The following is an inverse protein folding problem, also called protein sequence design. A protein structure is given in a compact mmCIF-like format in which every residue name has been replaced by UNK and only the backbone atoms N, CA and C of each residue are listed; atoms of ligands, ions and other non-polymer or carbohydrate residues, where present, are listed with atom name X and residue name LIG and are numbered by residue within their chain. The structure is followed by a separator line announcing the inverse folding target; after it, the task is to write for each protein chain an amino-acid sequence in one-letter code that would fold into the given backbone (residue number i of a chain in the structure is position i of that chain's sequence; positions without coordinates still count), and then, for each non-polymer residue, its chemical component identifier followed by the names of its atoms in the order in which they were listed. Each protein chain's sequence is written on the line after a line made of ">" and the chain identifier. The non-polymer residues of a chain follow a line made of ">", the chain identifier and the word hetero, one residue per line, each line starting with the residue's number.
data_IF_613288163364
#
_entry.id   IF_613288163364
#
_cell.length_a   1.000
_cell.length_b   1.000
_cell.length_c   1.000
_cell.angle_alpha   90.00
_cell.angle_beta   90.00
_cell.angle_gamma   90.00
#
_symmetry.space_group_name_H-M   'P 1'
#
loop_
_entity.id
_entity.type
_entity.pdbx_description
1 polymer ?
#
# COMPACT_ATOMS: atom_id res chain seq x y z
N UNK A 1 31.40 36.92 67.94
CA UNK A 1 32.03 36.41 66.79
C UNK A 1 31.31 34.62 67.61
N UNK A 2 30.60 33.93 66.50
CA UNK A 2 30.56 32.60 66.59
C UNK A 2 29.32 32.41 65.51
N UNK A 3 29.30 31.77 64.48
CA UNK A 3 29.00 31.01 63.42
C UNK A 3 28.28 30.06 63.55
N UNK A 4 26.80 30.26 63.24
CA UNK A 4 25.97 28.55 63.48
C UNK A 4 26.03 28.16 62.31
N UNK A 5 26.42 27.18 62.03
CA UNK A 5 26.80 25.75 61.12
C UNK A 5 25.16 24.98 60.78
N UNK A 6 24.85 25.43 59.28
CA UNK A 6 23.49 24.56 58.83
C UNK A 6 23.97 23.08 58.76
N UNK A 7 23.30 21.86 59.14
CA UNK A 7 23.68 20.75 58.56
C UNK A 7 22.22 19.86 58.02
N UNK A 8 21.81 20.09 56.82
CA UNK A 8 20.57 19.45 56.53
C UNK A 8 20.87 18.10 56.71
N UNK A 9 19.05 16.99 57.45
CA UNK A 9 19.14 16.19 57.65
C UNK A 9 18.74 15.52 56.07
N UNK A 10 19.54 14.38 55.67
CA UNK A 10 18.72 13.26 54.68
C UNK A 10 17.44 12.81 55.43
N UNK A 11 15.90 12.91 55.22
CA UNK A 11 15.52 11.79 54.93
C UNK A 11 15.57 10.40 54.06
N UNK A 12 15.54 9.50 54.67
CA UNK A 12 15.61 8.15 53.47
C UNK A 12 14.15 7.62 53.91
N UNK A 13 13.23 7.77 52.89
CA UNK A 13 11.59 7.68 52.48
C UNK A 13 12.20 6.41 51.66
N UNK A 14 12.22 4.86 52.35
CA UNK A 14 11.87 3.83 51.53
C UNK A 14 10.47 3.73 50.41
N UNK A 15 10.87 3.15 49.45
CA UNK A 15 9.41 3.04 48.55
C UNK A 15 9.43 1.56 48.65
N UNK A 16 8.08 1.19 49.00
CA UNK A 16 8.02 -0.25 49.15
C UNK A 16 6.81 -0.45 47.61
N UNK A 17 7.69 -1.48 47.08
CA UNK A 17 6.70 -1.60 45.58
C UNK A 17 5.67 -3.12 46.35
N UNK A 18 4.85 -2.50 45.96
CA UNK A 18 3.52 -3.92 45.86
C UNK A 18 3.23 -4.12 45.24
N UNK A 19 3.67 -5.75 44.41
CA UNK A 19 3.66 -6.58 43.50
C UNK A 19 2.40 -7.10 43.46
N UNK A 20 1.31 -6.09 42.52
CA UNK A 20 0.43 -7.00 42.28
C UNK A 20 1.19 -8.37 41.59
N UNK A 21 -0.20 -9.68 41.65
CA UNK A 21 0.54 -10.68 40.94
C UNK A 21 -0.12 -10.77 39.91
N UNK A 22 0.25 -10.01 38.54
CA UNK A 22 -0.21 -10.34 37.18
C UNK A 22 0.08 -12.07 36.81
N UNK A 23 -0.99 -13.10 36.38
CA UNK A 23 -0.49 -14.39 36.02
C UNK A 23 0.34 -14.03 34.58
N UNK A 24 1.92 -14.49 35.13
CA UNK A 24 2.54 -14.80 34.07
C UNK A 24 1.72 -16.31 33.26
N UNK A 25 1.92 -15.86 32.15
CA UNK A 25 2.04 -17.18 30.84
C UNK A 25 3.26 -17.55 30.56
N UNK A 26 4.48 -18.19 31.13
CA UNK A 26 5.69 -17.92 30.30
C UNK A 26 5.91 -19.13 29.47
N UNK A 27 5.96 -18.57 28.06
CA UNK A 27 6.89 -19.47 27.37
C UNK A 27 7.01 -21.02 26.53
N UNK A 28 7.09 -21.58 25.68
CA UNK A 28 8.95 -21.64 25.50
C UNK A 28 9.39 -21.24 23.67
N UNK A 29 10.17 -20.72 24.08
CA UNK A 29 10.90 -20.00 22.57
C UNK A 29 11.91 -18.99 22.68
N UNK A 30 12.69 -19.59 23.21
CA UNK A 30 14.00 -18.53 23.76
C UNK A 30 15.17 -18.82 22.51
N UNK A 31 14.84 -18.35 21.39
CA UNK A 31 16.36 -18.50 20.32
C UNK A 31 16.76 -16.92 20.03
N UNK A 32 18.15 -16.83 20.76
CA UNK A 32 19.40 -16.12 19.85
C UNK A 32 18.71 -14.99 19.69
N UNK A 33 19.64 -13.57 20.43
CA UNK A 33 20.18 -12.14 19.52
C UNK A 33 21.10 -13.06 18.39
N UNK A 34 20.28 -13.52 17.41
CA UNK A 34 20.66 -13.61 15.76
C UNK A 34 20.77 -12.74 14.75
N UNK A 35 21.25 -12.29 14.30
CA UNK A 35 21.04 -11.20 13.02
C UNK A 35 20.39 -12.33 12.12
N UNK A 36 19.44 -12.68 11.73
CA UNK A 36 18.72 -13.90 10.88
C UNK A 36 17.50 -13.06 10.29
N UNK A 37 17.81 -12.84 8.85
CA UNK A 37 17.01 -12.32 8.13
C UNK A 37 15.99 -13.33 8.11
N UNK A 38 14.11 -12.89 8.11
CA UNK A 38 13.41 -13.79 8.15
C UNK A 38 13.59 -14.53 7.24
N UNK A 39 13.68 -16.21 6.96
CA UNK A 39 13.59 -17.06 6.14
C UNK A 39 11.96 -17.80 5.51
N UNK A 40 11.16 -17.08 6.75
CA UNK A 40 9.75 -17.64 6.97
C UNK A 40 8.25 -16.97 6.50
N UNK A 41 7.42 -17.62 5.76
CA UNK A 41 6.62 -16.64 5.58
C UNK A 41 5.00 -16.48 6.27
N UNK A 42 4.39 -15.93 6.00
CA UNK A 42 3.22 -15.79 7.33
C UNK A 42 2.97 -17.02 7.50
N UNK A 43 2.43 -17.43 9.04
CA UNK A 43 2.17 -18.66 9.07
C UNK A 43 1.11 -19.35 8.73
N UNK A 44 0.08 -18.42 8.29
CA UNK A 44 -1.35 -18.81 7.90
C UNK A 44 -1.55 -18.23 6.23
N UNK A 45 -0.71 -17.97 5.63
CA UNK A 45 -0.44 -17.45 4.46
C UNK A 45 -0.30 -18.58 3.29
N UNK A 46 -1.12 -18.74 2.49
CA UNK A 46 -0.96 -19.78 1.61
C UNK A 46 -0.61 -19.01 0.48
N UNK A 47 0.45 -19.27 -0.85
CA UNK A 47 0.88 -19.55 -2.01
C UNK A 47 -0.52 -19.12 -3.24
N UNK A 48 0.04 -17.88 -3.89
CA UNK A 48 -0.83 -17.62 -4.94
C UNK A 48 -0.69 -18.43 -6.19
N UNK A 49 0.20 -19.47 -6.12
CA UNK A 49 0.39 -20.81 -7.20
C UNK A 49 1.44 -20.08 -8.01
N UNK A 50 1.87 -21.64 -8.35
CA UNK A 50 3.24 -21.27 -9.69
C UNK A 50 2.63 -20.45 -11.20
N UNK A 51 1.87 -20.40 -11.32
CA UNK A 51 1.51 -19.29 -12.76
C UNK A 51 1.71 -18.11 -12.07
N UNK A 52 1.33 -17.89 -11.05
CA UNK A 52 1.49 -16.22 -10.38
C UNK A 52 3.15 -16.31 -10.14
N UNK A 53 3.49 -16.65 -8.96
CA UNK A 53 4.77 -16.99 -8.16
C UNK A 53 5.71 -17.73 -9.08
N UNK A 54 6.83 -17.12 -9.66
CA UNK A 54 8.01 -17.92 -10.59
C UNK A 54 9.10 -17.58 -9.47
N UNK A 55 10.08 -18.08 -10.19
CA UNK A 55 11.57 -17.85 -9.33
C UNK A 55 12.03 -16.09 -9.67
N UNK A 56 11.29 -15.39 -10.16
CA UNK A 56 11.47 -13.83 -10.06
C UNK A 56 10.56 -13.74 -9.39
N UNK A 57 10.67 -12.10 -8.73
CA UNK A 57 9.65 -11.47 -7.75
C UNK A 57 8.32 -11.36 -7.85
N UNK A 58 7.48 -11.45 -7.62
CA UNK A 58 5.84 -10.79 -7.56
C UNK A 58 5.42 -9.99 -6.76
N UNK A 59 4.78 -9.37 -6.60
CA UNK A 59 4.48 -7.96 -5.71
C UNK A 59 3.07 -7.48 -6.00
N UNK A 60 2.52 -6.43 -4.80
CA UNK A 60 1.21 -5.64 -5.53
C UNK A 60 -0.01 -6.52 -6.55
N UNK A 61 -0.45 -7.36 -5.93
CA UNK A 61 -1.52 -7.93 -7.26
C UNK A 61 -2.85 -6.93 -6.72
N UNK A 62 -3.43 -6.83 -7.52
CA UNK A 62 -4.38 -6.32 -7.35
C UNK A 62 -6.06 -6.96 -8.44
N UNK A 63 -6.76 -6.89 -8.40
CA UNK A 63 -7.97 -7.53 -9.02
C UNK A 63 -9.25 -6.60 -9.80
N UNK A 64 -9.47 -7.37 -10.71
CA UNK A 64 -10.88 -6.37 -11.93
C UNK A 64 -12.17 -7.02 -10.43
N UNK A 65 -12.97 -5.75 -10.42
CA UNK A 65 -13.99 -5.76 -9.92
C UNK A 65 -15.16 -6.81 -9.71
N UNK A 66 -14.84 -8.22 -10.51
CA UNK A 66 -15.35 -9.09 -10.73
C UNK A 66 -14.79 -9.99 -10.65
N UNK A 67 -13.43 -10.16 -10.22
CA UNK A 67 -12.75 -11.19 -9.25
C UNK A 67 -11.77 -12.21 -10.27
N UNK A 68 -12.05 -11.74 -11.67
CA UNK A 68 -11.57 -12.59 -12.90
C UNK A 68 -10.26 -12.19 -13.63
N UNK A 69 -9.81 -10.88 -13.41
CA UNK A 69 -8.20 -10.76 -13.70
C UNK A 69 -7.93 -9.90 -12.72
N UNK A 70 -6.65 -10.57 -12.69
CA UNK A 70 -5.21 -9.88 -11.82
C UNK A 70 -4.28 -9.09 -12.46
N UNK A 71 -4.29 -8.15 -11.71
CA UNK A 71 -2.86 -7.30 -12.71
C UNK A 71 -1.62 -7.42 -11.21
N UNK A 72 -0.51 -7.64 -11.01
CA UNK A 72 0.47 -7.44 -10.35
C UNK A 72 1.30 -7.09 -10.98
N UNK A 73 2.67 -6.75 -10.15
CA UNK A 73 4.29 -6.82 -10.31
C UNK A 73 5.05 -7.35 -10.68
N UNK A 74 5.68 -7.65 -11.29
CA UNK A 74 6.84 -9.08 -11.75
C UNK A 74 8.13 -8.49 -11.89
N UNK A 75 9.26 -9.44 -11.74
CA UNK A 75 10.25 -10.04 -12.87
C UNK A 75 10.37 -10.82 -13.78
N UNK A 76 9.56 -11.77 -14.02
CA UNK A 76 9.70 -12.78 -14.46
C UNK A 76 10.35 -12.34 -15.70
N UNK A 77 10.47 -13.86 -16.42
CA UNK A 77 11.18 -13.94 -17.79
C UNK A 77 10.38 -13.03 -18.60
N UNK A 78 10.98 -12.05 -19.24
CA UNK A 78 10.05 -11.08 -20.69
C UNK A 78 9.82 -9.98 -19.97
N UNK A 79 10.23 -9.61 -18.50
CA UNK A 79 10.56 -8.19 -18.09
C UNK A 79 11.39 -7.66 -19.01
N UNK A 80 11.00 -5.85 -19.41
CA UNK A 80 12.06 -5.30 -19.81
C UNK A 80 13.11 -4.90 -19.15
N UNK A 81 14.45 -5.21 -19.78
CA UNK A 81 15.51 -4.70 -18.79
C UNK A 81 15.81 -3.49 -18.65
N UNK A 82 15.45 -3.05 -17.02
CA UNK A 82 16.21 -1.66 -16.35
C UNK A 82 17.56 -1.83 -16.28
N UNK A 83 18.17 -1.10 -17.24
CA UNK A 83 19.85 -0.85 -17.47
C UNK A 83 20.41 0.10 -16.21
N UNK A 84 20.95 -1.27 -15.26
CA UNK A 84 21.89 -0.89 -14.61
C UNK A 84 21.29 -1.24 -13.06
N UNK A 85 20.38 -1.67 -13.10
CA UNK A 85 19.49 -2.57 -11.95
C UNK A 85 19.68 -4.33 -12.21
N UNK A 86 20.19 -4.81 -10.91
CA UNK A 86 19.61 -5.92 -10.65
C UNK A 86 17.91 -6.71 -11.07
N UNK A 87 16.83 -5.62 -10.99
CA UNK A 87 15.45 -5.81 -10.80
C UNK A 87 14.72 -4.95 -12.28
N UNK A 88 13.84 -5.51 -12.92
CA UNK A 88 13.18 -5.53 -14.24
C UNK A 88 11.36 -5.50 -13.40
N UNK A 89 11.16 -4.29 -12.30
CA UNK A 89 9.51 -4.51 -12.49
C UNK A 89 8.92 -3.91 -13.56
N UNK A 90 7.90 -4.85 -14.27
CA UNK A 90 6.74 -4.81 -15.26
C UNK A 90 5.57 -5.10 -14.60
N UNK A 91 4.25 -4.49 -14.92
CA UNK A 91 2.97 -4.57 -15.03
C UNK A 91 2.70 -6.23 -15.88
N UNK A 92 2.49 -7.32 -14.97
CA UNK A 92 1.42 -8.28 -15.84
C UNK A 92 0.06 -8.62 -15.68
N UNK A 93 -0.61 -9.11 -16.60
CA UNK A 93 -1.98 -9.03 -16.13
C UNK A 93 -2.27 -10.61 -16.31
N UNK A 94 -2.94 -11.44 -15.40
CA UNK A 94 -3.79 -12.82 -15.65
C UNK A 94 -5.07 -12.81 -15.59
N UNK A 95 -5.49 -13.97 -16.24
CA UNK A 95 -7.04 -13.89 -16.11
C UNK A 95 -7.28 -14.97 -15.43
N UNK A 96 -8.82 -15.46 -14.83
CA UNK A 96 -8.86 -16.52 -14.02
C UNK A 96 -9.50 -17.56 -14.80
N UNK A 97 -9.35 -18.29 -15.15
CA UNK A 97 -10.56 -19.63 -16.15
C UNK A 97 -10.61 -21.33 -14.87
N UNK A 98 -11.48 -21.46 -14.87
CA UNK A 98 -11.71 -22.63 -14.05
C UNK A 98 -11.01 -22.92 -12.45
N UNK A 99 -11.49 -21.57 -11.82
CA UNK A 99 -10.58 -21.07 -10.83
C UNK A 99 -8.87 -21.16 -10.46
N UNK A 100 -8.11 -21.13 -11.56
CA UNK A 100 -7.41 -20.95 -11.97
C UNK A 100 -6.41 -19.99 -12.59
N UNK A 101 -5.75 -19.19 -12.31
CA UNK A 101 -4.37 -18.00 -12.86
C UNK A 101 -4.19 -18.50 -14.40
N UNK A 102 -4.41 -17.62 -15.16
CA UNK A 102 -3.77 -18.32 -16.44
C UNK A 102 -2.54 -18.15 -16.31
N UNK A 103 -1.97 -18.35 -17.91
CA UNK A 103 -0.45 -17.74 -18.18
C UNK A 103 -0.69 -15.87 -17.93
N UNK A 104 0.15 -15.29 -17.41
CA UNK A 104 0.49 -13.78 -17.71
C UNK A 104 0.54 -13.38 -18.66
N UNK A 105 -0.38 -12.27 -19.34
CA UNK A 105 0.40 -11.14 -20.50
C UNK A 105 0.87 -10.24 -19.87
N UNK A 106 2.03 -9.74 -20.61
CA UNK A 106 3.19 -8.74 -20.35
C UNK A 106 2.59 -7.39 -21.01
N UNK A 107 2.14 -6.43 -19.93
CA UNK A 107 1.58 -5.14 -20.53
C UNK A 107 2.49 -4.29 -20.96
N UNK A 108 3.07 -4.62 -21.94
CA UNK A 108 4.51 -3.56 -22.65
C UNK A 108 4.18 -3.64 -24.33
N UNK A 109 5.47 -3.08 -24.89
CA UNK A 109 5.17 -2.98 -26.33
C UNK A 109 5.03 -3.89 -27.24
N UNK A 110 3.77 -3.96 -28.32
CA UNK A 110 3.53 -5.21 -28.95
C UNK A 110 2.31 -5.52 -28.09
N UNK A 111 1.92 -5.32 -27.45
CA UNK A 111 0.56 -5.86 -27.04
C UNK A 111 -0.84 -4.84 -27.96
N UNK A 112 -1.55 -5.80 -28.48
CA UNK A 112 -3.08 -5.73 -28.86
C UNK A 112 -3.86 -4.34 -27.72
N UNK A 113 -3.85 -3.87 -28.21
CA UNK A 113 -4.24 -2.68 -27.54
C UNK A 113 -6.07 -2.73 -27.32
N UNK A 114 -6.45 -3.91 -27.72
CA UNK A 114 -8.10 -4.46 -26.85
C UNK A 114 -7.83 -5.36 -26.36
N UNK A 115 -6.59 -5.76 -25.71
CA UNK A 115 -6.67 -7.07 -25.29
C UNK A 115 -5.53 -5.96 -23.80
N UNK A 116 -4.86 -5.43 -23.82
CA UNK A 116 -4.40 -4.58 -22.57
C UNK A 116 -3.59 -3.39 -22.96
N UNK A 117 -3.20 -2.49 -22.01
CA UNK A 117 -2.47 -1.26 -22.62
C UNK A 117 -0.97 -1.18 -22.08
N UNK A 118 -0.30 -1.08 -23.11
CA UNK A 118 1.07 -0.77 -23.33
C UNK A 118 1.97 0.15 -22.16
N UNK A 119 1.74 -0.62 -20.94
CA UNK A 119 2.81 0.42 -19.89
C UNK A 119 3.47 0.08 -19.84
N UNK A 120 4.87 -0.91 -20.13
CA UNK A 120 6.02 -1.14 -19.17
C UNK A 120 6.84 -0.96 -20.29
N UNK A 121 7.59 -0.09 -19.52
CA UNK A 121 9.13 1.11 -20.15
C UNK A 121 10.52 0.31 -19.54
N UNK A 122 11.16 1.07 -19.88
CA UNK A 122 12.65 0.50 -19.13
C UNK A 122 12.62 0.92 -17.76
N UNK A 123 11.80 1.76 -17.23
CA UNK A 123 11.70 2.24 -15.65
C UNK A 123 11.09 1.46 -15.62
N UNK A 124 10.75 1.39 -13.68
CA UNK A 124 9.81 0.26 -13.09
C UNK A 124 8.37 0.99 -13.05
N UNK A 125 7.27 0.24 -13.28
CA UNK A 125 6.00 0.29 -12.99
C UNK A 125 5.38 -0.89 -12.08
N UNK A 126 4.91 0.34 -11.21
CA UNK A 126 4.24 -0.91 -9.41
C UNK A 126 2.74 -0.17 -9.37
N UNK A 127 2.69 -1.14 -8.18
CA UNK A 127 1.10 -0.57 -7.62
C UNK A 127 0.06 -0.20 -8.42
N UNK A 128 -0.25 -1.36 -9.27
CA UNK A 128 -1.42 -1.34 -10.21
C UNK A 128 -2.66 -1.65 -9.52
N UNK A 129 -3.74 -1.20 -10.31
CA UNK A 129 -5.20 -1.07 -9.71
C UNK A 129 -6.06 -1.08 -11.21
N UNK A 130 -6.97 -1.57 -11.08
CA UNK A 130 -8.43 -1.14 -12.26
C UNK A 130 -9.41 -0.27 -11.47
N UNK A 131 -9.78 0.19 -12.10
CA UNK A 131 -11.20 0.96 -11.60
C UNK A 131 -11.92 0.13 -11.55
N UNK A 132 -13.64 0.18 -10.66
CA UNK A 132 -14.19 -0.74 -10.84
C UNK A 132 -14.92 -0.58 -11.90
N UNK A 133 -14.94 -0.39 -12.87
CA UNK A 133 -15.64 -0.47 -14.23
C UNK A 133 -14.52 -1.20 -14.88
N UNK A 134 -13.31 -1.39 -14.47
CA UNK A 134 -12.18 -1.88 -15.04
C UNK A 134 -11.51 -1.06 -16.54
N UNK A 135 -11.93 -0.12 -16.94
CA UNK A 135 -11.44 0.63 -17.87
C UNK A 135 -10.49 1.79 -17.81
N UNK A 136 -9.98 1.89 -16.29
CA UNK A 136 -9.19 2.40 -16.19
C UNK A 136 -8.12 1.26 -15.17
N UNK A 137 -6.80 1.62 -15.65
CA UNK A 137 -5.74 1.36 -15.04
C UNK A 137 -4.44 2.68 -13.86
N UNK A 138 -5.04 2.40 -13.15
CA UNK A 138 -3.65 3.38 -12.21
C UNK A 138 -2.68 2.86 -11.71
N UNK A 139 -1.17 3.29 -11.70
CA UNK A 139 -0.39 2.74 -11.14
C UNK A 139 1.15 3.86 -11.31
N UNK A 140 2.19 3.64 -10.62
CA UNK A 140 3.24 4.37 -10.10
C UNK A 140 4.13 4.21 -10.92
N UNK A 141 4.95 4.58 -11.30
CA UNK A 141 6.24 4.57 -12.52
C UNK A 141 7.16 5.48 -11.47
N UNK A 142 8.60 4.40 -11.80
CA UNK A 142 10.03 5.34 -10.57
C UNK A 142 10.97 5.04 -11.88
N UNK A 143 11.96 5.82 -11.67
CA UNK A 143 13.25 5.57 -12.22
C UNK A 143 13.85 4.39 -12.03
N UNK A 144 14.28 3.13 -12.50
CA UNK A 144 14.79 1.77 -12.10
C UNK A 144 15.90 2.02 -11.00
N UNK A 145 15.66 1.70 -10.13
CA UNK A 145 16.62 1.97 -8.88
C UNK A 145 16.73 2.85 -8.21
N UNK A 146 15.82 3.58 -8.12
CA UNK A 146 15.15 4.66 -7.38
C UNK A 146 13.55 5.19 -7.01
N UNK A 147 13.97 4.33 -5.82
CA UNK A 147 12.25 4.81 -4.99
C UNK A 147 12.07 6.20 -4.99
N UNK A 148 12.69 6.77 -5.21
CA UNK A 148 11.89 8.19 -4.68
C UNK A 148 12.01 9.10 -5.98
N UNK A 149 11.69 8.48 -7.39
CA UNK A 149 11.28 8.73 -8.44
C UNK A 149 10.04 8.76 -8.34
N UNK A 150 9.10 8.31 -7.47
CA UNK A 150 7.45 7.69 -8.02
C UNK A 150 6.92 9.19 -8.49
N UNK A 151 6.29 9.02 -9.87
CA UNK A 151 4.82 9.51 -10.07
C UNK A 151 4.08 8.70 -10.60
N UNK A 152 2.65 9.54 -10.37
CA UNK A 152 1.38 8.66 -10.23
C UNK A 152 1.55 8.53 -11.91
N UNK A 153 0.62 7.69 -12.56
CA UNK A 153 0.24 7.61 -14.25
C UNK A 153 -1.52 6.98 -13.95
N UNK A 154 -2.00 7.18 -15.16
CA UNK A 154 -3.16 6.70 -15.94
C UNK A 154 -3.20 6.45 -17.01
N UNK A 155 -4.19 4.95 -17.10
CA UNK A 155 -4.39 4.62 -18.61
C UNK A 155 -5.87 4.67 -18.55
N UNK A 156 -6.39 5.14 -19.61
CA UNK A 156 -8.01 4.94 -20.19
C UNK A 156 -7.90 3.48 -21.11
N UNK A 157 -8.90 2.74 -21.14
CA UNK A 157 -9.74 2.12 -22.29
C UNK A 157 -11.09 3.03 -22.59
N UNK A 158 -11.10 3.76 -24.20
CA UNK A 158 -12.03 4.31 -24.53
C UNK A 158 -12.49 3.13 -26.04
N UNK A 159 -13.93 2.95 -25.72
CA UNK A 159 -14.44 1.95 -26.77
C UNK A 159 -13.96 0.59 -26.88
N UNK A 160 -13.68 0.42 -26.21
CA UNK A 160 -12.44 -1.20 -26.36
C UNK A 160 -11.33 -1.37 -26.24
N UNK A 161 -10.96 -0.26 -26.61
CA UNK A 161 -9.39 0.13 -26.91
C UNK A 161 -8.65 0.81 -25.41
N UNK A 162 -7.61 0.22 -25.09
CA UNK A 162 -6.69 1.03 -24.30
C UNK A 162 -5.90 1.95 -24.94
N UNK A 163 -5.59 2.92 -24.91
CA UNK A 163 -5.00 4.70 -25.21
C UNK A 163 -4.20 4.52 -24.14
N UNK A 164 -2.69 5.40 -24.80
CA UNK A 164 -1.28 5.33 -23.65
C UNK A 164 -1.67 5.75 -22.73
N UNK A 165 -0.70 5.70 -21.77
CA UNK A 165 -0.72 5.79 -20.42
C UNK A 165 0.01 7.48 -20.57
N UNK A 166 -1.41 7.90 -19.52
CA UNK A 166 -0.49 9.38 -19.21
C UNK A 166 0.11 9.76 -17.65
N UNK A 167 1.32 10.37 -17.40
CA UNK A 167 1.15 11.26 -16.43
C UNK A 167 -0.06 11.74 -15.67
N UNK A 168 -0.05 11.43 -14.45
CA UNK A 168 -1.26 11.95 -13.69
C UNK A 168 -2.12 13.32 -13.51
N UNK A 169 -0.49 14.19 -14.05
CA UNK A 169 -0.62 15.48 -13.71
C UNK A 169 -1.69 16.23 -15.00
N UNK A 170 -1.36 15.64 -15.94
CA UNK A 170 -1.54 15.89 -17.39
C UNK A 170 -2.96 15.52 -17.83
N UNK A 171 -4.27 14.76 -16.72
CA UNK A 171 -5.32 14.76 -17.00
C UNK A 171 -6.13 15.69 -16.00
N UNK A 172 -6.87 16.62 -17.20
CA UNK A 172 -7.78 17.62 -16.21
C UNK A 172 -8.69 17.55 -14.96
N UNK A 173 -9.31 15.99 -15.46
CA UNK A 173 -10.19 15.65 -13.87
C UNK A 173 -9.68 14.82 -12.42
N UNK A 174 -8.36 15.14 -12.53
CA UNK A 174 -7.69 14.49 -11.46
C UNK A 174 -6.79 15.77 -11.08
N UNK A 175 -6.81 15.66 -9.30
CA UNK A 175 -5.71 16.94 -8.66
C UNK A 175 -4.08 16.81 -9.07
N UNK A 176 -3.43 17.99 -8.97
CA UNK A 176 -1.90 17.89 -9.45
C UNK A 176 -1.20 17.31 -8.03
N UNK A 177 -0.65 16.62 -8.45
CA UNK A 177 0.02 15.37 -7.16
C UNK A 177 0.91 15.28 -7.36
N UNK A 178 1.66 14.64 -8.59
CA UNK A 178 3.42 14.55 -8.83
C UNK A 178 3.63 15.85 -8.53
N UNK A 179 5.12 15.63 -7.76
CA UNK A 179 6.18 16.91 -7.33
C UNK A 179 6.98 16.44 -8.85
N UNK A 180 8.06 18.06 -8.74
CA UNK A 180 9.33 17.62 -9.77
C UNK A 180 10.11 16.95 -9.15
N UNK A 181 10.42 16.20 -7.56
CA UNK A 181 11.36 15.79 -7.00
C UNK A 181 10.93 14.30 -7.26
N UNK A 182 9.46 14.09 -7.32
CA UNK A 182 8.89 12.71 -7.84
C UNK A 182 9.28 11.77 -6.51
N UNK A 183 7.98 11.41 -6.02
CA UNK A 183 7.84 10.72 -4.78
C UNK A 183 6.61 10.35 -4.12
N UNK A 184 5.62 10.06 -5.13
CA UNK A 184 4.38 9.94 -5.14
C UNK A 184 3.99 8.70 -5.32
N UNK A 185 3.41 7.73 -4.64
CA UNK A 185 3.42 6.67 -4.92
C UNK A 185 1.54 5.92 -4.27
N UNK A 186 1.17 5.09 -4.61
CA UNK A 186 0.22 4.24 -3.57
C UNK A 186 -0.98 4.86 -3.45
N UNK A 187 -1.69 5.17 -4.87
CA UNK A 187 -3.08 6.34 -5.25
C UNK A 187 -4.07 5.33 -4.38
N UNK A 188 -4.85 5.98 -3.66
CA UNK A 188 -6.28 5.20 -3.02
C UNK A 188 -7.31 6.69 -3.65
N UNK A 189 -8.09 5.79 -4.52
CA UNK A 189 -9.06 6.42 -5.31
C UNK A 189 -10.32 6.64 -4.07
N UNK A 190 -10.74 6.87 -3.26
CA UNK A 190 -11.58 7.00 -2.43
C UNK A 190 -12.96 6.98 -3.09
N UNK A 191 -13.06 8.00 -3.53
CA UNK A 191 -14.32 8.88 -4.40
C UNK A 191 -13.87 9.84 -5.03
N UNK A 192 -14.99 10.36 -5.91
CA UNK A 192 -14.56 11.98 -7.05
C UNK A 192 -14.16 12.61 -5.98
N UNK A 193 -14.18 12.82 -4.75
CA UNK A 193 -13.84 14.00 -3.94
C UNK A 193 -12.85 13.78 -3.17
N UNK A 194 -12.16 12.46 -3.21
CA UNK A 194 -11.23 12.35 -1.80
C UNK A 194 -10.40 10.76 -2.49
N UNK A 195 -8.91 11.50 -1.90
CA UNK A 195 -7.40 10.37 -2.68
C UNK A 195 -6.49 10.69 -1.59
N UNK A 196 -6.10 9.76 -1.39
CA UNK A 196 -5.13 9.39 -0.57
C UNK A 196 -3.89 8.73 -1.25
N UNK A 197 -2.52 9.16 -1.27
CA UNK A 197 -1.36 8.96 -1.91
C UNK A 197 0.01 9.21 -0.39
N UNK A 198 0.81 8.42 -0.86
CA UNK A 198 1.78 8.34 -0.13
C UNK A 198 2.79 9.06 -1.14
N UNK A 199 3.35 10.01 0.11
CA UNK A 199 4.37 11.18 -0.30
C UNK A 199 5.72 11.41 0.41
N UNK A 200 6.91 11.46 0.06
CA UNK A 200 8.43 11.76 1.01
C UNK A 200 8.13 13.52 1.08
N UNK A 201 7.61 13.78 1.60
CA UNK A 201 7.69 15.68 1.84
C UNK A 201 8.56 15.51 3.15
N UNK A 202 10.10 16.27 3.16
CA UNK A 202 10.60 16.68 4.28
C UNK A 202 10.09 17.81 5.15
N UNK A 203 9.45 17.77 6.62
CA UNK A 203 8.95 18.73 7.41
C UNK A 203 7.77 17.78 8.34
N UNK A 204 7.21 16.67 7.80
CA UNK A 204 6.00 16.63 8.81
C UNK A 204 6.99 14.80 9.39
N UNK A 205 7.46 14.17 8.70
CA UNK A 205 8.28 12.67 8.72
C UNK A 205 9.38 12.72 8.13
N UNK A 206 10.61 11.53 8.18
CA UNK A 206 12.06 11.34 7.66
C UNK A 206 11.72 10.53 6.25
N UNK A 207 10.75 9.83 6.28
CA UNK A 207 10.82 9.18 4.73
C UNK A 207 9.25 9.53 4.14
N UNK A 208 8.51 8.16 3.84
CA UNK A 208 7.24 8.46 3.14
C UNK A 208 5.67 8.75 4.41
N UNK A 209 5.52 9.36 3.59
CA UNK A 209 3.69 9.80 5.11
C UNK A 209 2.38 9.27 4.08
N UNK A 210 1.44 9.44 4.86
CA UNK A 210 0.19 9.33 3.59
C UNK A 210 -0.45 10.86 3.64
N UNK A 211 -0.83 11.19 2.88
CA UNK A 211 -1.29 12.37 2.38
C UNK A 211 -2.66 12.11 2.02
N UNK A 212 -3.90 12.83 2.37
CA UNK A 212 -5.08 13.25 0.95
C UNK A 212 -5.22 14.20 0.85
N UNK A 213 -5.79 14.36 -0.81
CA UNK A 213 -6.31 15.81 -0.98
C UNK A 213 -8.30 15.45 -1.41
N UNK A 214 -8.57 16.51 -1.16
CA UNK A 214 -10.15 16.79 -0.89
C UNK A 214 -10.49 17.18 -1.88
N UNK A 215 -11.91 16.92 -2.89
CA UNK A 215 -12.65 18.24 -3.36
C UNK A 215 -13.24 18.90 -2.81
N UNK A 216 -13.84 20.04 -2.74
CA UNK A 216 -14.51 21.15 -2.42
C UNK A 216 -14.57 21.92 -3.33
N UNK A 217 -16.17 21.79 -3.50
CA UNK A 217 -16.84 22.98 -4.44
C UNK A 217 -16.21 22.56 -6.08
N UNK A 218 -16.13 21.46 -6.00
CA UNK A 218 -15.62 20.80 -7.72
C UNK A 218 -14.50 21.24 -7.43
N UNK A 219 -13.26 21.91 -7.10
CA UNK A 219 -12.06 21.81 -7.06
C UNK A 219 -11.53 21.11 -6.12
N UNK A 220 -10.12 20.25 -6.65
CA UNK A 220 -9.33 19.71 -5.76
C UNK A 220 -8.36 20.48 -4.66
N UNK A 221 -8.46 20.70 -3.62
CA UNK A 221 -7.44 21.35 -2.69
C UNK A 221 -6.34 20.87 -2.43
N UNK A 222 -5.25 21.50 -1.82
CA UNK A 222 -3.73 21.17 -1.54
C UNK A 222 -3.95 20.04 -0.37
N UNK A 223 -3.04 18.62 -0.81
CA UNK A 223 -2.50 17.70 -0.04
C UNK A 223 -2.73 17.98 1.22
N UNK A 224 -2.93 17.24 2.10
CA UNK A 224 -2.78 17.47 3.84
C UNK A 224 -2.39 16.09 4.32
N UNK A 225 -1.22 16.11 4.80
CA UNK A 225 -0.42 14.98 5.38
C UNK A 225 -1.72 14.37 6.79
N UNK A 226 -2.07 13.48 7.00
CA UNK A 226 -2.85 12.28 8.27
C UNK A 226 -2.06 12.73 9.27
N UNK A 227 -1.04 13.18 9.68
CA UNK A 227 -0.35 13.39 10.86
C UNK A 227 0.18 12.33 11.77
N UNK A 228 1.19 12.63 13.05
CA UNK A 228 1.83 11.89 13.30
C UNK A 228 0.94 11.18 14.13
N UNK A 229 -0.30 10.70 14.26
CA UNK A 229 -1.34 9.92 14.99
C UNK A 229 -0.96 8.38 13.76
N UNK A 230 -0.87 8.81 12.25
CA UNK A 230 -0.77 7.57 11.81
C UNK A 230 0.05 7.75 10.92
N UNK A 231 1.09 8.55 10.62
CA UNK A 231 2.12 8.57 9.85
C UNK A 231 3.07 8.73 11.15
N UNK A 232 4.56 7.90 11.08
CA UNK A 232 5.53 7.75 11.77
C UNK A 232 7.04 8.29 11.18
N UNK A 233 7.74 8.57 12.19
CA UNK A 233 9.31 8.85 11.77
C UNK A 233 9.73 8.49 10.60
N UNK A 234 9.60 6.68 10.36
CA UNK A 234 9.65 5.92 9.22
C UNK A 234 8.88 5.80 7.67
N UNK A 235 8.90 4.87 7.31
CA UNK A 235 8.09 4.71 5.81
C UNK A 235 6.73 4.20 5.97
N UNK A 236 5.70 5.46 5.72
CA UNK A 236 4.14 5.07 5.87
C UNK A 236 3.46 5.15 4.48
N UNK A 237 2.62 4.15 4.20
CA UNK A 237 1.77 3.97 3.19
C UNK A 237 0.97 3.54 3.20
N UNK A 238 -0.46 3.21 2.43
CA UNK A 238 -1.74 2.21 2.20
C UNK A 238 -1.34 1.87 0.87
N UNK A 239 -2.40 0.68 0.80
CA UNK A 239 -2.50 -0.02 -0.83
C UNK A 239 -4.02 0.18 -0.88
N UNK A 240 -4.51 0.00 -2.50
CA UNK A 240 -5.70 0.38 -2.90
C UNK A 240 -7.06 0.03 -2.08
N UNK A 241 -6.77 -1.35 -1.27
CA UNK A 241 -8.27 -1.28 -0.81
C UNK A 241 -8.01 -1.13 0.75
N UNK A 242 -6.82 -0.49 1.15
CA UNK A 242 -6.42 0.13 2.72
C UNK A 242 -7.38 0.96 3.22
N UNK A 243 -8.45 1.17 2.46
CA UNK A 243 -9.12 1.97 3.52
C UNK A 243 -10.76 1.12 3.49
N UNK A 244 -11.24 1.66 4.60
CA UNK A 244 -12.95 0.73 4.68
C UNK A 244 -14.06 1.68 4.07
N UNK A 245 -15.02 0.42 3.77
CA UNK A 245 -16.17 1.42 3.13
C UNK A 245 -16.71 2.23 3.55
N UNK A 246 -16.47 2.40 5.05
CA UNK A 246 -17.31 3.67 5.44
C UNK A 246 -16.36 4.99 5.93
N UNK A 247 -14.81 4.58 5.61
CA UNK A 247 -14.02 5.53 5.62
C UNK A 247 -13.53 5.83 6.75
N UNK A 248 -13.70 4.90 7.53
CA UNK A 248 -13.24 5.22 9.36
C UNK A 248 -12.32 4.38 9.55
N UNK A 249 -11.77 2.99 8.92
CA UNK A 249 -10.96 2.60 9.05
C UNK A 249 -9.67 2.33 8.27
N UNK A 250 -8.42 2.36 8.46
CA UNK A 250 -6.95 2.22 7.25
C UNK A 250 -6.29 1.00 7.91
N UNK A 251 -5.61 0.36 6.83
CA UNK A 251 -4.76 -0.37 6.85
C UNK A 251 -3.64 0.39 5.96
N UNK A 252 -2.29 0.08 6.81
CA UNK A 252 -1.09 1.24 6.62
C UNK A 252 -0.03 -0.25 6.36
N UNK A 253 1.06 0.26 5.50
CA UNK A 253 1.96 -0.92 5.42
C UNK A 253 3.24 -0.05 5.77
N UNK A 254 3.87 -0.18 7.23
CA UNK A 254 4.73 0.52 7.67
C UNK A 254 6.23 -0.15 8.39
N UNK A 255 7.09 0.76 8.02
CA UNK A 255 8.33 0.37 8.23
C UNK A 255 8.49 0.73 9.78
N UNK A 256 7.91 1.29 10.41
CA UNK A 256 8.09 1.78 12.25
C UNK A 256 8.70 0.46 12.45
N UNK A 257 9.29 1.21 14.15
CA UNK A 257 9.94 0.03 14.51
C UNK A 257 9.31 -0.23 16.07
N UNK A 258 8.08 0.77 16.53
CA UNK A 258 7.54 0.45 17.95
C UNK A 258 6.60 0.12 17.19
N UNK A 259 5.49 0.13 18.75
CA UNK A 259 3.98 -0.44 19.11
C UNK A 259 4.04 -2.05 18.66
N UNK A 260 4.97 -2.71 18.78
CA UNK A 260 5.01 -4.20 18.86
C UNK A 260 5.53 -4.68 16.73
N UNK A 261 6.15 -3.59 16.12
CA UNK A 261 6.25 -4.24 15.23
C UNK A 261 7.38 -5.52 14.70
N UNK A 262 7.31 -6.35 13.87
CA UNK A 262 7.96 -7.58 13.93
C UNK A 262 9.33 -7.23 12.74
N UNK A 263 9.60 -6.01 12.50
CA UNK A 263 10.84 -5.81 11.30
C UNK A 263 10.39 -5.84 9.92
N UNK A 264 11.00 -5.40 8.93
CA UNK A 264 11.14 -4.82 7.98
C UNK A 264 9.64 -3.72 7.40
N UNK A 265 9.23 -3.71 6.75
CA UNK A 265 7.97 -4.08 6.67
C UNK A 265 6.29 -4.45 7.00
N UNK A 266 5.71 -3.56 8.16
CA UNK A 266 4.70 -4.21 8.42
C UNK A 266 2.97 -4.32 8.33
N UNK A 267 2.11 -4.68 8.13
CA UNK A 267 0.63 -4.28 7.97
C UNK A 267 0.47 -3.34 9.68
N UNK A 268 -0.85 -2.72 9.70
CA UNK A 268 -1.34 -2.21 10.63
C UNK A 268 -2.72 -1.76 10.65
N UNK A 269 -3.29 -1.87 11.39
CA UNK A 269 -4.77 -1.00 11.25
C UNK A 269 -4.76 0.22 12.37
N UNK A 270 -5.80 1.22 11.85
CA UNK A 270 -6.08 2.48 12.54
C UNK A 270 -7.58 2.58 12.31
N UNK A 271 -8.11 2.74 13.28
CA UNK A 271 -9.78 3.10 13.53
C UNK A 271 -9.76 4.98 13.72
N UNK A 272 -10.99 5.44 13.16
CA UNK A 272 -11.45 6.77 14.09
C UNK A 272 -12.20 6.46 14.81
N UNK A 273 -11.93 7.42 16.30
CA UNK A 273 -13.02 7.56 17.47
C UNK A 273 -14.32 7.99 16.84
N UNK A 274 -15.26 8.65 17.78
CA UNK A 274 -16.41 9.09 17.90
C UNK A 274 -16.34 10.15 17.51
N UNK A 275 -15.03 11.20 17.70
CA UNK A 275 -15.27 12.65 17.15
C UNK A 275 -14.08 13.04 15.45
N UNK A 276 -13.89 11.46 14.76
CA UNK A 276 -13.10 11.30 13.97
C UNK A 276 -12.02 11.37 13.47
N UNK A 277 -11.08 11.65 14.94
CA UNK A 277 -9.99 11.20 15.01
C UNK A 277 -9.47 10.11 14.89
N UNK A 278 -7.85 9.88 14.02
CA UNK A 278 -7.75 8.58 14.37
C UNK A 278 -6.87 8.42 15.20
N UNK A 279 -7.02 7.03 15.20
CA UNK A 279 -6.18 6.43 16.85
C UNK A 279 -4.72 5.68 16.47
N UNK A 280 -4.36 5.54 17.76
CA UNK A 280 -2.66 4.86 17.31
C UNK A 280 -3.16 3.55 16.62
N UNK A 281 -2.23 3.02 15.47
CA UNK A 281 -2.35 1.57 14.53
C UNK A 281 -1.90 0.57 15.45
N UNK A 282 -2.72 -0.64 15.36
CA UNK A 282 -2.79 -1.67 16.05
C UNK A 282 -1.86 -2.55 14.56
N UNK A 283 -0.95 -3.56 15.22
CA UNK A 283 0.05 -4.02 14.66
C UNK A 283 -1.31 -5.82 13.92
N UNK A 284 -1.13 -6.23 12.75
CA UNK A 284 -2.09 -7.16 12.51
C UNK A 284 -1.42 -8.58 13.14
N UNK A 285 -0.51 -8.48 13.71
CA UNK A 285 0.26 -9.93 14.17
C UNK A 285 0.94 -10.67 13.35
N UNK A 286 1.03 -11.74 13.85
CA UNK A 286 1.92 -12.92 12.79
C UNK A 286 0.93 -13.64 12.16
N UNK A 287 -0.48 -13.48 11.94
CA UNK A 287 -0.86 -13.59 11.11
C UNK A 287 -0.36 -13.23 9.62
N UNK A 288 -0.18 -12.40 9.29
CA UNK A 288 0.40 -11.25 8.41
C UNK A 288 1.80 -10.96 8.62
N UNK A 289 1.99 -10.48 9.40
CA UNK A 289 3.55 -9.78 9.44
C UNK A 289 4.76 -10.99 10.31
N UNK A 290 5.80 -10.39 9.78
CA UNK A 290 7.55 -11.70 10.07
C UNK A 290 8.33 -10.48 10.08
N UNK A 291 9.52 -11.11 10.44
CA UNK A 291 10.61 -9.75 10.57
C UNK A 291 10.97 -9.74 9.19
N UNK A 292 10.47 -9.98 7.96
CA UNK A 292 10.78 -10.07 6.45
C UNK A 292 10.45 -8.62 6.19
N UNK A 293 10.02 -8.25 4.63
CA UNK A 293 9.05 -7.72 4.29
C UNK A 293 7.54 -8.12 3.89
N UNK A 294 6.72 -7.52 4.97
CA UNK A 294 5.38 -7.60 4.50
C UNK A 294 4.54 -6.40 3.85
N UNK A 295 4.14 -6.27 2.73
CA UNK A 295 3.90 -5.61 1.64
C UNK A 295 3.05 -5.11 0.64
N UNK A 296 2.37 -3.78 0.78
CA UNK A 296 0.96 -3.61 -0.64
C UNK A 296 0.09 -4.64 0.13
N UNK A 297 -0.28 -5.09 0.81
CA UNK A 297 -1.42 -6.01 1.03
C UNK A 297 -2.77 -5.47 0.73
N UNK A 298 -4.03 -6.18 -0.02
CA UNK A 298 -4.99 -5.72 -0.78
C UNK A 298 -5.99 -6.83 -0.66
N UNK A 299 -7.42 -6.52 -0.72
CA UNK A 299 -8.25 -7.97 -0.72
C UNK A 299 -8.96 -7.81 -1.76
N UNK A 300 -9.28 -9.53 -2.67
CA UNK A 300 -10.41 -9.59 -3.23
C UNK A 300 -11.15 -8.78 -3.39
N UNK A 301 -11.84 -8.76 -4.33
CA UNK A 301 -13.34 -8.12 -4.18
C UNK A 301 -14.31 -8.33 -3.75
N UNK A 302 -14.51 -9.59 -3.16
CA UNK A 302 -15.31 -10.30 -2.38
C UNK A 302 -15.37 -10.22 -0.71
N UNK A 303 -14.00 -9.78 -0.61
CA UNK A 303 -13.20 -8.74 0.43
C UNK A 303 -12.93 -10.34 1.28
N UNK A 304 -12.72 -11.32 1.33
CA UNK A 304 -12.98 -12.86 1.82
C UNK A 304 -10.98 -13.13 2.01
N UNK A 305 -10.71 -13.05 0.89
CA UNK A 305 -8.83 -12.94 1.13
C UNK A 305 -8.36 -11.60 1.01
N UNK A 306 -6.89 -11.53 1.88
CA UNK A 306 -6.64 -10.47 2.42
C UNK A 306 -4.62 -11.35 1.38
N UNK A 307 -4.57 -10.38 0.22
CA UNK A 307 -3.48 -11.10 -0.54
C UNK A 307 -2.38 -9.62 -0.41
N UNK A 308 -0.89 -10.68 -0.18
CA UNK A 308 -0.18 -9.35 -0.61
C UNK A 308 1.73 -9.63 -0.96
N UNK A 309 2.45 -8.91 -0.43
CA UNK A 309 3.78 -9.36 -0.87
C UNK A 309 4.53 -9.88 -0.12
N UNK A 310 5.49 -11.12 -0.02
CA UNK A 310 6.22 -10.96 1.40
C UNK A 310 7.68 -11.59 0.84
N UNK A 311 8.75 -11.48 1.26
CA UNK A 311 10.07 -11.74 1.14
C UNK A 311 11.26 -11.37 1.79
N UNK A 312 12.18 -11.73 2.33
CA UNK A 312 13.40 -11.43 3.20
C UNK A 312 13.77 -9.98 3.06
N UNK A 313 13.87 -9.69 4.26
CA UNK A 313 14.05 -8.34 4.89
C UNK A 313 15.17 -7.48 4.36
N UNK A 314 14.89 -6.51 3.78
CA UNK A 314 16.22 -5.79 2.84
C UNK A 314 16.18 -6.15 1.54
N UNK A 315 15.27 -7.24 0.92
CA UNK A 315 15.57 -7.24 -0.95
C UNK A 315 13.69 -7.20 -1.48
N UNK A 316 14.50 -7.05 -2.76
CA UNK A 316 12.95 -7.24 -3.37
C UNK A 316 12.62 -8.47 -4.05
N UNK A 317 13.16 -9.37 -3.32
CA UNK A 317 12.59 -10.98 -3.25
C UNK A 317 11.28 -11.31 -2.69
N UNK A 318 10.13 -10.90 -3.26
CA UNK A 318 9.33 -11.45 -3.39
C UNK A 318 8.21 -12.66 -3.73
N UNK A 319 7.29 -13.21 -2.84
CA UNK A 319 6.44 -13.62 -3.53
C UNK A 319 4.87 -13.33 -3.49
N UNK A 320 3.70 -13.44 -3.76
CA UNK A 320 2.70 -12.97 -3.41
C UNK A 320 1.72 -14.35 -2.76
N UNK A 321 1.58 -13.52 -1.64
CA UNK A 321 0.48 -14.37 -0.87
C UNK A 321 -0.93 -13.95 -0.03
N UNK A 322 -1.45 -14.96 0.04
CA UNK A 322 -2.85 -14.79 0.45
C UNK A 322 -3.21 -15.31 2.09
N UNK A 323 -4.17 -14.61 2.78
CA UNK A 323 -4.79 -15.17 4.11
C UNK A 323 -5.99 -15.05 3.60
N UNK A 324 -7.49 -15.81 4.54
CA UNK A 324 -8.53 -15.28 4.77
C UNK A 324 -8.95 -14.64 5.55
N UNK A 325 -9.90 -13.38 5.50
CA UNK A 325 -9.81 -12.05 6.17
C UNK A 325 -10.36 -12.62 7.51
N UNK A 326 -11.13 -13.75 7.85
CA UNK A 326 -11.42 -14.44 9.00
C UNK A 326 -10.46 -14.49 9.71
N UNK A 327 -9.44 -15.09 9.54
CA UNK A 327 -8.36 -15.51 9.91
C UNK A 327 -6.98 -14.57 10.70
N UNK A 328 -7.53 -13.24 10.17
CA UNK A 328 -6.43 -12.26 10.62
C UNK A 328 -7.60 -11.76 11.90
N UNK A 329 -7.67 -11.77 13.40
CA UNK A 329 -8.78 -11.42 14.66
C UNK A 329 -9.00 -9.87 14.71
N UNK A 330 -7.93 -8.94 13.87
CA UNK A 330 -8.19 -6.97 13.67
C UNK A 330 -9.14 -6.66 12.39
N UNK A 331 -9.13 -8.03 11.28
CA UNK A 331 -9.70 -7.43 10.30
C UNK A 331 -10.91 -8.10 10.06
N UNK A 332 -11.47 -8.96 11.04
CA UNK A 332 -12.77 -9.68 10.93
C UNK A 332 -14.14 -8.89 10.34
N UNK A 333 -14.30 -7.38 10.84
CA UNK A 333 -14.96 -6.34 10.68
C UNK A 333 -14.66 -5.41 9.68
N UNK A 334 -13.26 -5.27 9.11
CA UNK A 334 -12.90 -4.66 8.07
C UNK A 334 -13.94 -4.94 6.90
N UNK A 335 -14.16 -4.19 6.32
CA UNK A 335 -14.65 -4.05 4.84
C UNK A 335 -14.35 -3.11 4.10
N UNK A 336 -13.49 -3.59 3.08
CA UNK A 336 -12.62 -2.63 1.80
C UNK A 336 -13.62 -2.02 1.19
N UNK A 337 -13.20 -0.79 0.98
CA UNK A 337 -13.83 0.18 -0.03
C UNK A 337 -14.25 -0.65 -1.47
N UNK A 338 -13.29 -1.65 -1.80
CA UNK A 338 -12.87 -2.28 -2.96
C UNK A 338 -12.27 -1.60 -4.56
N UNK A 339 -12.30 -2.08 -5.40
CA UNK A 339 -11.61 -0.97 -6.19
C UNK A 339 -11.50 0.21 -6.74
N UNK A 340 -10.97 1.38 -7.23
CA UNK A 340 -11.00 2.59 -7.01
C UNK A 340 -12.06 3.36 -8.01
N UNK A 341 -12.85 3.98 -8.02
CA UNK A 341 -14.20 4.46 -9.29
C UNK A 341 -13.03 5.17 -10.49
N UNK A 342 -13.96 4.66 -11.49
CA UNK A 342 -13.34 5.91 -12.88
C UNK A 342 -13.71 7.10 -12.47
N UNK A 343 -12.75 7.73 -12.54
CA UNK A 343 -12.59 9.06 -12.55
C UNK A 343 -12.84 9.87 -13.76
N UNK A 344 -12.86 9.21 -15.11
CA UNK A 344 -12.45 9.70 -16.55
C UNK A 344 -13.53 9.56 -16.94
N UNK A 345 -15.25 9.17 -16.57
CA UNK A 345 -16.36 8.85 -17.37
C UNK A 345 -16.71 10.18 -17.58
N UNK A 346 -16.57 11.54 -16.78
CA UNK A 346 -17.50 12.70 -17.14
C UNK A 346 -16.73 13.22 -18.93
N UNK A 347 -15.75 13.17 -19.13
CA UNK A 347 -14.73 13.55 -20.54
C UNK A 347 -15.95 13.93 -21.74
N UNK A 348 -16.90 13.25 -21.91
CA UNK A 348 -17.59 13.17 -22.83
C UNK A 348 -19.50 13.71 -22.90
N UNK A 349 -19.41 14.53 -21.31
CA UNK A 349 -21.02 15.13 -21.56
C UNK A 349 -20.67 16.76 -21.74
N UNK A 350 -19.11 17.33 -22.21
CA UNK A 350 -19.17 18.82 -21.44
C UNK A 350 -19.23 19.36 -23.19
N UNK A 351 -19.78 18.74 -24.19
CA UNK A 351 -19.93 19.06 -25.86
C UNK A 351 -21.19 18.98 -26.11
N UNK A 352 -21.93 19.97 -26.38
CA UNK A 352 -22.80 20.15 -26.78
C UNK A 352 -24.30 20.44 -26.15
N UNK A 353 -24.37 21.98 -25.70
CA UNK A 353 -25.75 23.23 -25.24
C UNK A 353 -25.57 23.51 -26.79
N UNK A 354 -26.34 23.23 -27.36
CA UNK A 354 -26.53 24.37 -28.41
C UNK A 354 -27.03 25.35 -28.01
N UNK A 355 -26.23 26.32 -28.99
CA UNK A 355 -26.79 28.08 -28.92
C UNK A 355 -27.38 28.15 -29.14
N UNK A 356 -28.95 28.20 -28.59
CA UNK A 356 -30.41 28.30 -28.13
C UNK A 356 -31.00 29.92 -28.74
N UNK A 357 -31.57 30.37 -30.20
CA UNK A 357 -31.49 30.91 -31.18
C UNK A 357 -31.05 32.46 -31.11
#
# INVERSE_FOLDING_TARGET
>A
MKKNLFIPKLCFVSLAFILAQGVSYAMPGMHGSGSGAATEHPRVSDSLGGKINTSGSEMEITYSADGKTAIFVSTREGSIQSSGDTYSFDIWMSHQADGEWQEPIHLGPGIDPKVGPNINTSAWELEPSFSDDGNVIYFTRYEAGNMLSGDLYVVQKVDGVWQSARNWNDVPELPNINTSTGEEHCPIIASDSLIYFSYHQPGVTQDSDIWKVEKKDGVWQKPESLGLKINSPQRDHMHWTGLSKDGKSLIITSTRTDLGSRGGHDEWISHQNAEGEWQEPLNLGDAVNTGGEDMCWTFTPDGKKFTGSWGPHGTYNMDLRWVNKDDVPLLKDFEPIGPPPNLLINSKVKTDKPLQP
#
